data_IF_055842883581
#
_entry.id   IF_055842883581
#
_cell.length_a   1.000
_cell.length_b   1.000
_cell.length_c   1.000
_cell.angle_alpha   90.00
_cell.angle_beta   90.00
_cell.angle_gamma   90.00
#
_symmetry.space_group_name_H-M   'P 1'
#
loop_
_entity.id
_entity.type
_entity.pdbx_description
1 polymer ?
#
# COMPACT_ATOMS: atom_id res chain seq x y z
N UNK A 1 8.70 -10.34 73.56
CA UNK A 1 9.52 -8.96 73.52
C UNK A 1 9.97 -8.36 72.10
N UNK A 2 8.76 -7.43 71.75
CA UNK A 2 9.38 -5.70 71.07
C UNK A 2 9.65 -5.85 70.03
N UNK A 3 8.82 -5.92 68.81
CA UNK A 3 8.54 -4.88 67.46
C UNK A 3 9.77 -4.21 66.95
N UNK A 4 9.53 -3.19 66.21
CA UNK A 4 8.87 -3.43 65.46
C UNK A 4 9.10 -3.36 63.93
N UNK A 5 8.22 -3.13 62.26
CA UNK A 5 8.55 -1.97 61.45
C UNK A 5 9.01 -1.52 59.88
N UNK A 6 8.95 -2.27 59.01
CA UNK A 6 8.84 -1.44 58.11
C UNK A 6 8.24 -2.49 56.68
N UNK A 7 7.08 -1.68 56.33
CA UNK A 7 6.59 -1.91 55.28
C UNK A 7 6.64 -0.76 54.72
N UNK A 8 6.97 -0.79 53.47
CA UNK A 8 6.95 0.44 52.60
C UNK A 8 6.34 -0.11 51.00
N UNK A 9 4.64 0.05 51.15
CA UNK A 9 4.03 0.33 50.12
C UNK A 9 4.18 1.68 49.33
N UNK A 10 4.23 0.98 48.20
CA UNK A 10 4.53 2.04 47.16
C UNK A 10 3.34 2.72 46.96
N UNK A 11 2.67 3.66 47.23
CA UNK A 11 1.64 4.51 46.94
C UNK A 11 2.09 5.57 46.27
N UNK A 12 1.80 5.02 44.90
CA UNK A 12 1.63 6.01 43.36
C UNK A 12 0.41 7.12 43.80
N UNK A 13 0.58 8.27 44.36
CA UNK A 13 -0.26 9.43 44.06
C UNK A 13 -0.75 10.07 42.62
N UNK A 14 -1.68 9.91 42.33
CA UNK A 14 -2.65 10.39 41.18
C UNK A 14 -2.69 11.43 40.72
N UNK A 15 -1.65 12.30 41.07
CA UNK A 15 -1.58 13.69 41.38
C UNK A 15 -0.42 14.86 40.41
N UNK A 16 0.33 13.69 39.05
CA UNK A 16 1.00 14.29 38.52
C UNK A 16 0.14 14.27 36.83
N UNK A 17 -0.70 14.54 36.64
CA UNK A 17 -1.19 14.94 35.39
C UNK A 17 -2.22 16.16 35.63
N UNK A 18 -2.30 17.48 35.54
CA UNK A 18 -2.57 17.65 35.36
C UNK A 18 -1.40 19.07 34.75
N UNK A 19 -1.47 19.17 33.07
CA UNK A 19 -0.97 19.97 32.31
C UNK A 19 -2.11 19.53 31.34
N UNK A 20 -3.59 19.66 31.20
CA UNK A 20 -4.79 19.81 30.44
C UNK A 20 -4.51 21.11 29.66
N UNK A 21 -4.77 21.39 28.56
CA UNK A 21 -4.50 22.32 27.31
C UNK A 21 -6.04 22.20 27.28
N UNK A 22 -6.59 23.78 27.83
CA UNK A 22 -7.67 24.17 27.85
C UNK A 22 -7.82 24.35 26.80
N UNK A 23 -8.73 23.05 25.74
CA UNK A 23 -9.30 23.85 24.55
C UNK A 23 -10.75 24.30 25.04
N UNK A 24 -11.03 25.47 24.88
CA UNK A 24 -11.94 26.03 24.81
C UNK A 24 -13.11 25.50 24.18
N UNK A 25 -14.13 24.93 23.65
CA UNK A 25 -14.87 24.63 22.93
C UNK A 25 -15.83 26.22 22.44
N UNK A 26 -15.40 26.57 21.61
CA UNK A 26 -16.62 27.53 21.16
C UNK A 26 -17.47 26.99 19.96
N UNK A 27 -18.45 27.34 20.73
CA UNK A 27 -20.14 27.31 19.87
C UNK A 27 -20.26 27.77 18.40
N UNK A 28 -20.82 27.03 17.08
CA UNK A 28 -20.96 27.95 15.88
C UNK A 28 -22.34 28.80 16.40
N UNK A 29 -22.77 29.76 15.61
CA UNK A 29 -24.06 29.55 14.84
C UNK A 29 -23.91 29.94 13.32
N UNK A 30 -24.25 29.26 12.49
CA UNK A 30 -25.00 30.07 11.01
C UNK A 30 -26.55 30.73 11.40
N UNK A 31 -26.61 30.90 10.12
CA UNK A 31 -26.33 31.64 8.72
C UNK A 31 -27.18 32.80 8.46
N UNK A 32 -26.30 33.88 7.67
CA UNK A 32 -27.27 35.16 7.30
C UNK A 32 -26.44 35.61 5.67
N UNK A 33 -27.40 35.81 5.18
CA UNK A 33 -27.01 36.33 3.70
C UNK A 33 -26.99 37.41 3.62
N UNK A 34 -26.06 38.02 2.79
CA UNK A 34 -25.49 39.49 2.01
C UNK A 34 -24.89 39.73 0.86
N UNK A 35 -25.27 39.68 -0.68
CA UNK A 35 -24.90 39.78 -1.84
C UNK A 35 -24.68 41.43 -1.60
N UNK A 36 -23.41 42.23 -1.88
CA UNK A 36 -23.62 42.83 -3.16
C UNK A 36 -22.86 42.53 -4.47
N UNK A 37 -23.51 42.91 -5.70
CA UNK A 37 -22.94 43.07 -6.72
C UNK A 37 -23.08 44.68 -7.23
N UNK A 38 -21.83 44.49 -8.10
CA UNK A 38 -21.86 45.72 -8.74
C UNK A 38 -20.28 46.04 -9.79
N UNK A 39 -20.77 46.77 -11.06
CA UNK A 39 -20.33 46.20 -12.15
C UNK A 39 -19.40 47.84 -12.68
N UNK A 40 -18.59 47.41 -13.70
CA UNK A 40 -18.09 48.24 -14.64
C UNK A 40 -16.78 48.32 -15.60
N UNK A 41 -16.68 47.74 -16.21
CA UNK A 41 -16.37 48.17 -17.93
C UNK A 41 -15.07 49.06 -18.50
N UNK A 42 -14.17 48.26 -19.29
CA UNK A 42 -15.10 48.58 -20.45
C UNK A 42 -13.49 47.85 -21.31
N UNK A 43 -14.08 47.85 -22.91
CA UNK A 43 -13.98 48.69 -24.14
C UNK A 43 -12.55 47.21 -24.81
N UNK A 44 -12.55 46.53 -25.54
CA UNK A 44 -12.60 46.59 -27.10
C UNK A 44 -11.32 46.96 -28.13
N UNK A 45 -10.59 45.88 -28.60
CA UNK A 45 -10.35 46.30 -29.73
C UNK A 45 -9.90 44.48 -30.30
N UNK A 46 -10.73 44.11 -31.59
CA UNK A 46 -10.22 43.23 -32.47
C UNK A 46 -8.83 43.21 -33.69
N UNK A 47 -8.38 42.16 -33.81
CA UNK A 47 -7.89 41.83 -35.02
C UNK A 47 -7.67 40.45 -35.27
N UNK A 48 -7.64 40.23 -37.09
CA UNK A 48 -8.29 38.99 -37.39
C UNK A 48 -7.15 38.12 -37.84
N UNK A 49 -7.61 37.09 -38.45
CA UNK A 49 -6.82 36.28 -38.63
C UNK A 49 -5.40 35.62 -39.58
N UNK A 50 -4.46 35.04 -39.14
CA UNK A 50 -3.28 34.78 -40.03
C UNK A 50 -3.71 33.15 -40.80
N UNK A 51 -4.16 33.26 -41.61
CA UNK A 51 -4.28 31.37 -42.40
C UNK A 51 -2.75 31.11 -42.90
N UNK A 52 -1.82 30.44 -42.01
CA UNK A 52 -0.81 30.04 -42.62
C UNK A 52 -1.53 28.39 -43.22
N UNK A 53 -1.36 28.84 -44.79
CA UNK A 53 -1.41 27.02 -45.44
C UNK A 53 -0.19 26.57 -45.38
N UNK A 54 -0.36 25.50 -44.47
CA UNK A 54 1.11 24.30 -44.90
C UNK A 54 0.55 23.18 -45.66
N UNK A 55 1.28 23.05 -46.64
CA UNK A 55 0.53 22.13 -47.65
C UNK A 55 1.33 20.22 -46.91
N UNK A 56 -0.02 19.29 -47.26
CA UNK A 56 0.28 18.02 -46.95
C UNK A 56 1.48 17.32 -47.33
N UNK A 57 1.96 16.91 -46.40
CA UNK A 57 2.73 15.08 -46.77
C UNK A 57 1.67 14.47 -45.62
N UNK A 58 0.97 13.39 -46.31
CA UNK A 58 0.25 12.07 -45.82
C UNK A 58 1.83 11.19 -45.27
N UNK A 59 2.13 11.32 -44.02
CA UNK A 59 2.82 10.06 -43.48
C UNK A 59 1.50 9.37 -42.96
N UNK A 60 1.33 8.04 -43.03
CA UNK A 60 -0.10 7.33 -42.55
C UNK A 60 0.25 7.95 -40.70
N UNK A 61 -0.93 8.04 -40.21
CA UNK A 61 -0.59 7.78 -38.87
C UNK A 61 -0.22 6.70 -38.19
N UNK A 62 0.67 6.26 -37.49
CA UNK A 62 1.31 5.61 -37.18
C UNK A 62 0.20 5.34 -36.05
N UNK A 63 -1.24 4.87 -35.72
CA UNK A 63 -1.67 4.79 -34.26
C UNK A 63 -1.04 4.37 -33.59
N UNK A 64 -0.54 5.88 -32.91
CA UNK A 64 0.07 5.03 -31.20
C UNK A 64 -1.21 5.04 -30.73
N UNK A 65 -1.61 4.17 -30.56
CA UNK A 65 -2.54 3.45 -29.79
C UNK A 65 -1.94 4.25 -28.37
N UNK A 66 -2.82 5.61 -27.96
CA UNK A 66 -2.47 5.25 -26.43
C UNK A 66 -2.39 4.64 -25.72
N UNK A 67 -1.44 4.05 -25.01
CA UNK A 67 -1.26 3.21 -23.73
C UNK A 67 -2.35 3.53 -23.25
N UNK A 68 -3.29 3.47 -22.59
CA UNK A 68 -4.04 3.78 -21.20
C UNK A 68 -2.82 4.23 -20.25
N UNK A 69 -3.06 4.93 -19.78
CA UNK A 69 -2.62 5.10 -18.42
C UNK A 69 -2.26 3.76 -17.66
N UNK A 70 -1.68 2.65 -18.37
CA UNK A 70 -1.75 1.45 -17.29
C UNK A 70 -1.54 1.51 -15.96
N UNK A 71 -1.85 1.95 -15.32
CA UNK A 71 -1.84 2.43 -13.71
C UNK A 71 -1.50 0.97 -13.23
N UNK A 72 -0.41 1.05 -12.61
CA UNK A 72 0.40 -0.06 -12.02
C UNK A 72 -0.67 -0.54 -11.17
N UNK A 73 -0.86 -1.87 -11.44
CA UNK A 73 -1.72 -2.01 -9.93
C UNK A 73 -1.29 -1.80 -8.47
N UNK A 74 -2.02 -1.75 -7.92
CA UNK A 74 -1.70 -1.48 -6.13
C UNK A 74 -0.46 -2.63 -5.69
N UNK A 75 -1.18 -4.14 -6.04
CA UNK A 75 -0.47 -5.12 -6.08
C UNK A 75 1.31 -5.10 -6.59
N UNK A 76 1.05 -4.78 -7.95
CA UNK A 76 2.26 -4.92 -8.70
C UNK A 76 3.13 -3.63 -7.96
N UNK A 77 2.29 -2.58 -7.76
CA UNK A 77 3.72 -1.84 -6.91
C UNK A 77 4.17 -1.80 -5.78
N UNK A 78 3.27 -2.85 -5.13
CA UNK A 78 3.89 -3.51 -3.84
C UNK A 78 4.72 -4.33 -3.94
N UNK A 79 4.65 -5.32 -4.87
CA UNK A 79 5.92 -6.61 -5.47
C UNK A 79 7.01 -5.70 -5.49
N UNK A 80 7.25 -4.40 -6.17
CA UNK A 80 8.30 -3.80 -6.63
C UNK A 80 9.00 -3.34 -5.27
N UNK A 81 8.41 -2.46 -5.08
CA UNK A 81 8.53 -2.08 -3.57
C UNK A 81 9.11 -3.05 -2.21
N UNK A 82 8.76 -4.66 -2.41
CA UNK A 82 8.91 -5.75 -1.70
C UNK A 82 10.53 -5.95 -2.55
N UNK A 83 10.44 -5.92 -3.82
CA UNK A 83 11.60 -6.66 -4.55
C UNK A 83 12.92 -5.77 -3.94
N UNK A 84 13.04 -4.28 -4.29
CA UNK A 84 13.72 -2.86 -3.53
C UNK A 84 14.19 -3.06 -2.26
N UNK A 85 12.85 -3.76 -1.38
CA UNK A 85 13.33 -3.69 0.00
C UNK A 85 14.39 -4.89 0.03
N UNK A 86 13.67 -5.89 -0.15
CA UNK A 86 15.01 -7.26 -0.35
C UNK A 86 16.46 -7.06 -0.38
N UNK A 87 16.32 -6.50 -1.78
CA UNK A 87 18.03 -5.73 -2.20
C UNK A 87 18.48 -4.71 -1.28
N UNK A 88 17.92 -3.93 -1.03
CA UNK A 88 18.06 -3.45 0.45
C UNK A 88 18.92 -4.29 1.69
N UNK A 89 18.20 -4.78 2.29
CA UNK A 89 18.10 -5.50 3.23
C UNK A 89 19.74 -6.32 2.97
N UNK A 90 19.43 -7.20 1.56
CA UNK A 90 20.93 -8.20 0.87
C UNK A 90 22.11 -7.08 0.88
N UNK A 91 21.56 -5.89 0.49
CA UNK A 91 23.05 -5.23 0.42
C UNK A 91 23.73 -4.37 1.38
N UNK A 92 22.53 -4.32 2.99
CA UNK A 92 23.08 -4.26 4.40
C UNK A 92 23.30 -5.44 5.12
N UNK A 93 23.67 -6.33 4.55
CA UNK A 93 24.41 -7.63 5.09
C UNK A 93 22.90 -8.77 5.36
N UNK A 94 21.81 -7.92 5.21
CA UNK A 94 20.76 -9.09 6.14
C UNK A 94 19.54 -9.26 5.00
N UNK A 95 18.84 -10.61 5.88
CA UNK A 95 17.73 -10.99 5.16
C UNK A 95 16.52 -10.67 5.76
N UNK A 96 15.51 -10.75 5.13
CA UNK A 96 13.92 -10.88 5.96
C UNK A 96 13.72 -12.01 6.74
N UNK A 97 13.75 -11.65 8.12
CA UNK A 97 13.91 -12.77 8.87
C UNK A 97 12.60 -12.51 10.38
N UNK A 98 11.60 -11.90 9.45
CA UNK A 98 10.53 -11.06 10.67
C UNK A 98 10.64 -9.72 11.16
N UNK A 99 9.63 -9.61 11.69
CA UNK A 99 9.85 -7.93 12.54
C UNK A 99 10.12 -8.69 13.49
N UNK A 100 11.03 -7.07 13.96
CA UNK A 100 11.33 -7.23 15.55
C UNK A 100 9.73 -7.72 16.38
N UNK A 101 9.95 -8.54 17.64
CA UNK A 101 8.91 -9.08 18.33
C UNK A 101 9.75 -8.88 19.78
N UNK A 102 8.95 -8.59 20.91
CA UNK A 102 9.40 -8.13 22.45
C UNK A 102 9.18 -9.89 22.88
N UNK A 103 8.30 -10.86 22.30
CA UNK A 103 7.73 -12.27 22.59
C UNK A 103 9.34 -12.55 22.77
N UNK A 104 9.68 -12.56 21.38
CA UNK A 104 11.18 -13.56 20.92
C UNK A 104 12.34 -13.09 22.30
N UNK A 105 12.67 -12.24 22.76
CA UNK A 105 13.04 -11.32 23.52
C UNK A 105 14.72 -11.34 23.43
N UNK A 106 15.49 -10.62 24.16
CA UNK A 106 16.11 -9.45 23.84
C UNK A 106 16.97 -10.06 22.82
N UNK A 107 17.57 -10.92 22.72
CA UNK A 107 18.79 -11.93 22.22
C UNK A 107 18.05 -12.62 20.84
N UNK A 108 16.93 -12.42 20.45
CA UNK A 108 16.42 -12.80 19.61
C UNK A 108 17.02 -11.69 18.03
N UNK A 109 17.24 -12.81 17.11
CA UNK A 109 17.77 -12.48 15.75
C UNK A 109 17.33 -11.15 15.29
N UNK A 110 16.06 -11.42 14.80
CA UNK A 110 15.04 -10.08 14.55
C UNK A 110 14.83 -8.92 15.64
N UNK A 111 15.42 -8.92 16.71
CA UNK A 111 15.43 -7.96 17.64
C UNK A 111 16.73 -7.34 17.89
N UNK A 112 17.35 -7.41 17.03
CA UNK A 112 19.36 -7.10 16.80
C UNK A 112 19.35 -5.86 16.58
N UNK A 113 19.80 -4.65 16.99
CA UNK A 113 20.01 -3.32 16.82
C UNK A 113 20.53 -3.18 15.26
N UNK A 114 21.53 -3.84 14.59
CA UNK A 114 21.66 -3.87 13.81
C UNK A 114 20.80 -4.16 12.33
N UNK A 115 19.87 -5.07 12.46
CA UNK A 115 18.62 -5.45 12.21
C UNK A 115 17.80 -4.80 11.83
N UNK A 116 17.44 -4.22 12.67
CA UNK A 116 16.29 -2.84 13.14
C UNK A 116 16.60 -2.14 12.74
N UNK A 117 18.12 -1.35 12.59
CA UNK A 117 18.53 -0.64 11.85
C UNK A 117 18.45 -0.33 10.18
N UNK A 118 18.62 -1.72 9.63
CA UNK A 118 18.49 -2.14 8.57
C UNK A 118 17.30 -1.95 7.91
N UNK A 119 16.18 -2.61 9.10
CA UNK A 119 14.47 -2.58 8.77
C UNK A 119 14.21 -1.23 8.55
N UNK A 120 14.52 -0.36 9.48
CA UNK A 120 14.26 0.99 9.21
C UNK A 120 14.81 2.17 8.19
N UNK A 121 15.86 2.12 7.59
CA UNK A 121 16.73 1.96 6.56
C UNK A 121 16.43 1.99 5.58
N UNK A 122 16.00 0.85 4.50
CA UNK A 122 15.70 -0.07 3.73
C UNK A 122 14.12 0.57 3.65
N UNK A 123 12.87 0.24 4.78
CA UNK A 123 11.73 1.39 4.81
C UNK A 123 11.47 2.59 3.83
N UNK A 124 12.25 3.50 4.58
CA UNK A 124 12.90 5.02 4.52
C UNK A 124 13.15 5.24 2.70
N UNK A 125 13.94 4.27 2.12
CA UNK A 125 14.67 4.09 0.51
C UNK A 125 13.97 3.99 -0.08
N UNK A 126 12.64 2.43 0.17
CA UNK A 126 11.67 2.08 -0.76
C UNK A 126 10.61 2.53 -0.26
N UNK A 127 9.92 2.74 0.17
CA UNK A 127 8.56 3.58 1.10
C UNK A 127 7.51 2.33 0.91
N UNK A 128 7.94 0.85 1.31
CA UNK A 128 7.47 -0.11 1.99
C UNK A 128 5.79 -0.14 2.55
N UNK A 129 6.18 0.35 3.72
CA UNK A 129 4.84 0.76 4.65
C UNK A 129 3.85 1.41 3.54
N UNK A 130 4.19 2.61 2.98
CA UNK A 130 3.28 3.37 2.52
C UNK A 130 2.43 2.65 1.10
N UNK A 131 3.27 1.87 0.56
CA UNK A 131 3.11 1.05 -0.72
C UNK A 131 2.05 0.49 -0.02
N UNK A 132 2.35 -0.61 0.95
CA UNK A 132 1.49 -1.46 1.64
C UNK A 132 0.33 -0.87 2.39
N UNK A 133 0.28 0.47 2.52
CA UNK A 133 -0.76 0.72 3.40
C UNK A 133 -1.86 1.26 2.10
N UNK A 134 -1.65 1.56 1.17
CA UNK A 134 -1.93 1.92 -0.36
C UNK A 134 -2.59 0.76 -0.81
N UNK A 135 -2.18 -0.32 -0.68
CA UNK A 135 -2.46 -1.97 -1.57
C UNK A 135 -3.76 -2.28 -0.31
N UNK A 136 -3.52 -2.13 1.10
CA UNK A 136 -4.24 -2.32 1.76
C UNK A 136 -6.59 -1.36 1.96
N UNK A 137 -5.32 -0.41 1.56
CA UNK A 137 -6.71 1.05 1.11
C UNK A 137 -7.52 0.66 0.17
N UNK A 138 -6.73 0.12 -0.72
CA UNK A 138 -7.56 -0.04 -2.47
C UNK A 138 -8.56 -1.99 -2.38
N UNK A 139 -8.20 -2.34 -1.04
CA UNK A 139 -9.01 -3.64 -1.04
C UNK A 139 -10.35 -3.11 0.06
N UNK A 140 -9.88 -2.13 0.30
CA UNK A 140 -11.15 -1.66 1.39
C UNK A 140 -12.89 -0.94 0.51
N UNK A 141 -13.52 -1.45 0.85
CA UNK A 141 -14.95 -0.77 0.47
C UNK A 141 -14.92 -1.00 -1.12
N UNK A 142 -14.37 -2.41 -1.85
CA UNK A 142 -14.87 -2.94 -3.23
C UNK A 142 -16.16 -2.96 -3.30
N UNK A 143 -17.01 -3.11 -4.74
CA UNK A 143 -17.82 -3.21 -5.23
C UNK A 143 -18.14 -5.06 -4.69
N UNK A 144 -19.27 -5.46 -4.27
CA UNK A 144 -19.32 -7.26 -4.59
C UNK A 144 -18.81 -7.78 -5.78
N UNK A 145 -19.04 -7.29 -6.96
CA UNK A 145 -18.93 -7.65 -8.30
C UNK A 145 -16.87 -7.66 -8.45
N UNK A 146 -16.61 -6.49 -7.96
CA UNK A 146 -15.04 -6.45 -7.68
C UNK A 146 -14.58 -7.49 -6.91
N UNK A 147 -15.35 -7.90 -5.71
CA UNK A 147 -14.58 -8.71 -5.20
C UNK A 147 -14.71 -9.52 -5.43
N UNK A 148 -15.41 -10.37 -6.74
CA UNK A 148 -15.90 -11.41 -7.42
C UNK A 148 -14.72 -11.98 -8.23
N UNK A 149 -14.09 -10.71 -8.86
CA UNK A 149 -13.16 -10.94 -9.60
C UNK A 149 -11.90 -10.75 -9.12
N UNK A 150 -11.59 -10.07 -8.20
CA UNK A 150 -10.44 -9.84 -7.08
C UNK A 150 -10.38 -11.24 -6.68
N UNK A 151 -11.29 -11.76 -6.11
CA UNK A 151 -11.28 -13.68 -5.53
C UNK A 151 -10.73 -14.36 -6.87
N UNK A 152 -11.60 -14.12 -7.52
CA UNK A 152 -10.97 -15.34 -8.77
C UNK A 152 -9.79 -15.10 -9.39
N UNK A 153 -9.39 -13.67 -9.48
CA UNK A 153 -7.28 -13.51 -10.14
C UNK A 153 -6.85 -14.09 -8.91
N UNK A 154 -6.97 -13.77 -8.03
CA UNK A 154 -6.15 -14.42 -6.37
C UNK A 154 -6.37 -16.12 -6.52
N UNK A 155 -7.65 -16.76 -6.60
CA UNK A 155 -7.38 -18.17 -7.09
C UNK A 155 -6.73 -18.91 -7.92
N UNK A 156 -6.45 -18.01 -9.19
CA UNK A 156 -5.95 -18.58 -10.30
C UNK A 156 -4.41 -18.35 -9.86
N UNK A 157 -4.36 -16.99 -9.11
CA UNK A 157 -2.66 -17.08 -8.67
C UNK A 157 -2.03 -17.96 -7.89
N UNK A 158 -2.98 -18.25 -6.96
CA UNK A 158 -2.45 -19.12 -5.53
C UNK A 158 -2.29 -20.76 -6.25
N UNK A 159 -3.07 -21.10 -7.37
CA UNK A 159 -2.96 -21.65 -7.79
C UNK A 159 -1.61 -22.50 -9.10
N UNK A 160 -1.15 -21.27 -9.52
CA UNK A 160 -0.13 -21.26 -10.32
C UNK A 160 1.20 -21.49 -9.21
N UNK A 161 0.80 -20.84 -8.51
CA UNK A 161 2.06 -20.35 -7.43
C UNK A 161 2.73 -22.02 -6.75
N UNK A 162 1.26 -22.76 -6.38
CA UNK A 162 1.32 -23.66 -5.73
C UNK A 162 1.56 -24.70 -6.35
N UNK A 163 1.20 -24.54 -7.97
CA UNK A 163 2.08 -25.38 -8.97
C UNK A 163 3.62 -25.62 -8.89
N UNK A 164 4.27 -24.23 -8.28
CA UNK A 164 5.53 -23.72 -8.59
C UNK A 164 6.06 -24.52 -7.25
N UNK A 165 5.44 -24.80 -6.08
CA UNK A 165 5.48 -25.14 -4.35
C UNK A 165 5.58 -24.56 -3.78
N UNK A 166 5.01 -23.53 -3.87
CA UNK A 166 5.17 -22.21 -2.94
C UNK A 166 3.49 -23.30 -1.62
N UNK A 167 4.22 -22.98 -0.36
CA UNK A 167 3.19 -23.12 0.71
C UNK A 167 2.48 -21.93 1.17
N UNK A 168 0.78 -22.25 0.26
CA UNK A 168 -0.05 -21.27 0.57
C UNK A 168 -0.94 -21.82 1.63
N UNK A 169 -1.42 -21.32 2.51
CA UNK A 169 -2.91 -22.06 3.67
C UNK A 169 -3.63 -21.67 3.02
N UNK A 170 -4.45 -22.22 3.81
CA UNK A 170 -6.49 -22.09 3.25
C UNK A 170 -6.64 -20.80 2.98
N UNK A 171 -7.48 -20.33 1.98
CA UNK A 171 -7.71 -19.28 1.55
C UNK A 171 -9.20 -19.04 2.20
N UNK A 172 -9.27 -17.71 3.28
CA UNK A 172 -10.47 -17.42 3.30
C UNK A 172 -10.97 -16.25 3.42
N UNK A 173 -11.90 -15.98 3.28
CA UNK A 173 -12.50 -14.95 2.82
C UNK A 173 -12.23 -14.25 4.30
N UNK A 174 -12.15 -12.79 4.03
CA UNK A 174 -11.77 -11.54 5.66
C UNK A 174 -13.21 -10.91 5.58
N UNK A 175 -13.31 -9.81 6.17
CA UNK A 175 -14.68 -9.21 7.12
C UNK A 175 -15.12 -8.69 5.49
N UNK A 176 -14.64 -8.25 4.26
CA UNK A 176 -14.94 -7.90 3.75
C UNK A 176 -15.49 -8.70 2.21
N UNK A 177 -15.22 -10.05 2.79
CA UNK A 177 -15.60 -11.12 1.63
C UNK A 177 -14.36 -11.26 0.71
N UNK A 178 -12.83 -10.67 0.71
CA UNK A 178 -11.95 -11.05 -0.04
C UNK A 178 -10.98 -12.18 0.65
N UNK A 179 -10.63 -12.96 -0.66
CA UNK A 179 -9.60 -14.06 -0.10
C UNK A 179 -8.21 -13.81 0.36
N UNK A 180 -8.13 -13.87 1.82
CA UNK A 180 -6.54 -14.03 1.69
C UNK A 180 -6.21 -15.71 2.72
N UNK A 181 -4.72 -15.61 2.35
CA UNK A 181 -3.95 -17.10 2.87
C UNK A 181 -4.80 -16.17 4.98
N UNK A 182 -4.75 -17.38 5.23
CA UNK A 182 -4.53 -17.42 6.60
C UNK A 182 -3.68 -17.34 7.66
N UNK A 183 -2.35 -17.84 7.27
CA UNK A 183 -1.18 -17.31 7.80
C UNK A 183 -0.08 -17.77 7.59
N UNK A 184 0.29 -18.55 6.01
CA UNK A 184 1.23 -19.20 5.18
C UNK A 184 1.26 -18.36 3.91
N UNK A 185 2.31 -17.93 3.26
CA UNK A 185 2.31 -16.68 1.43
C UNK A 185 3.68 -17.30 1.79
N UNK A 186 4.37 -17.83 1.25
CA UNK A 186 5.94 -18.13 1.05
C UNK A 186 6.40 -19.38 -0.10
N UNK A 187 7.51 -18.79 -0.50
CA UNK A 187 7.82 -20.15 -1.94
C UNK A 187 8.38 -21.20 -1.07
N UNK A 188 8.78 -22.28 -1.70
CA UNK A 188 9.73 -23.27 -1.22
C UNK A 188 10.60 -23.18 -0.61
N UNK A 189 11.30 -21.87 -0.71
CA UNK A 189 12.70 -21.38 0.20
C UNK A 189 12.02 -20.59 1.46
N UNK A 190 11.11 -20.28 1.99
CA UNK A 190 10.74 -20.22 2.87
C UNK A 190 10.39 -18.46 2.61
N UNK A 191 10.98 -17.83 1.54
CA UNK A 191 10.61 -16.10 1.00
C UNK A 191 9.25 -15.90 0.76
N UNK A 192 9.26 -14.64 0.37
CA UNK A 192 8.06 -14.16 -0.63
C UNK A 192 8.80 -14.05 -1.83
N UNK A 193 9.48 -14.65 -2.84
CA UNK A 193 9.51 -15.02 -4.46
C UNK A 193 8.94 -13.88 -5.23
N UNK A 194 8.95 -12.33 -5.10
CA UNK A 194 8.14 -11.73 -6.21
C UNK A 194 8.13 -11.99 -7.90
N UNK A 195 9.60 -12.81 -8.49
CA UNK A 195 9.49 -13.04 -9.63
C UNK A 195 8.64 -13.96 -9.96
N UNK A 196 8.46 -15.38 -9.34
CA UNK A 196 7.45 -16.13 -9.25
C UNK A 196 6.10 -15.54 -9.25
N UNK A 197 5.47 -14.82 -8.55
CA UNK A 197 4.44 -13.90 -8.44
C UNK A 197 4.34 -13.27 -9.78
N UNK A 198 5.30 -12.62 -10.48
CA UNK A 198 4.75 -11.55 -11.26
C UNK A 198 5.10 -12.75 -13.03
N UNK A 199 6.10 -14.03 -12.62
CA UNK A 199 5.79 -14.94 -13.60
C UNK A 199 4.51 -15.79 -13.93
N UNK A 200 3.92 -16.09 -12.44
CA UNK A 200 2.39 -16.38 -12.75
C UNK A 200 1.33 -15.48 -12.66
N UNK A 201 1.53 -14.23 -12.42
CA UNK A 201 0.60 -12.96 -13.21
C UNK A 201 0.66 -13.18 -14.76
N UNK A 202 2.11 -13.74 -14.92
CA UNK A 202 2.05 -12.89 -16.56
C UNK A 202 1.59 -14.39 -17.53
N UNK A 203 1.63 -15.26 -16.65
CA UNK A 203 1.20 -16.58 -17.43
C UNK A 203 -0.25 -16.78 -17.42
N UNK A 204 -0.81 -16.50 -16.45
CA UNK A 204 -2.49 -16.59 -16.51
C UNK A 204 -2.79 -15.68 -17.09
N UNK A 205 -2.49 -14.17 -17.70
CA UNK A 205 -2.82 -13.62 -18.45
C UNK A 205 -2.68 -13.85 -20.20
N UNK A 206 -1.86 -14.23 -20.50
CA UNK A 206 -1.67 -15.16 -21.64
C UNK A 206 -2.62 -16.10 -21.98
N UNK A 207 -2.95 -17.16 -20.56
CA UNK A 207 -4.03 -18.17 -20.85
C UNK A 207 -5.09 -17.18 -20.85
N UNK A 208 -5.47 -16.20 -20.65
CA UNK A 208 -6.93 -15.75 -20.85
C UNK A 208 -6.72 -15.03 -21.90
N UNK A 209 -5.67 -14.58 -22.23
CA UNK A 209 -5.70 -14.09 -23.95
C UNK A 209 -6.20 -15.09 -24.76
N UNK A 210 -5.06 -16.33 -25.14
CA UNK A 210 -5.59 -17.00 -25.66
C UNK A 210 -6.96 -18.06 -26.10
N UNK A 211 -7.98 -17.68 -24.58
CA UNK A 211 -8.82 -18.20 -24.30
C UNK A 211 -10.00 -17.60 -24.93
N UNK A 212 -9.88 -16.01 -24.98
CA UNK A 212 -10.66 -15.59 -25.65
C UNK A 212 -10.77 -14.89 -27.16
N UNK A 213 -9.41 -15.32 -28.08
CA UNK A 213 -9.42 -15.74 -29.06
C UNK A 213 -9.53 -17.42 -29.79
N UNK A 214 -10.15 -17.96 -29.08
CA UNK A 214 -10.64 -19.49 -29.78
C UNK A 214 -12.00 -19.84 -29.94
#
# INVERSE_FOLDING_TARGET
MLSPDSAAEIVVSSDAFEDVVEVTTTAAPEPSATLPSAPVASSTTTAAPEQTTTTTTTEAPRTTVPLAEDEISPGAKLLDALDRFNSCLSTEGHTWIGMPSMEAGADAPENNSEYVGALILCNSRTGISTVFEEFQASRTGLEPDEIEQQNKDFIDLTDCLRGKGWEISELTPDENGLLSPAEGFASADGDVDTDQIRDCVGEIALERDAAEDG
#
